data_IF_584562878505
#
_entry.id   IF_584562878505
#
_cell.length_a   1.000
_cell.length_b   1.000
_cell.length_c   1.000
_cell.angle_alpha   90.00
_cell.angle_beta   90.00
_cell.angle_gamma   90.00
#
_symmetry.space_group_name_H-M   'P 1'
#
loop_
_entity.id
_entity.type
_entity.pdbx_description
1 polymer ?
#
# COMPACT_ATOMS: atom_id res chain seq x y z
N UNK A 1 -29.43 21.52 16.66
CA UNK A 1 -28.99 22.41 16.00
C UNK A 1 -28.21 22.23 14.42
N UNK A 2 -29.06 22.46 13.45
CA UNK A 2 -28.80 22.17 12.06
C UNK A 2 -27.45 22.34 11.52
N UNK A 3 -26.22 21.49 11.30
CA UNK A 3 -24.92 21.66 10.98
C UNK A 3 -25.24 21.22 9.62
N UNK A 4 -25.91 22.85 8.60
CA UNK A 4 -25.72 22.83 7.57
C UNK A 4 -23.88 22.14 6.96
N UNK A 5 -23.51 21.33 6.70
CA UNK A 5 -22.01 20.92 6.16
C UNK A 5 -22.29 21.05 4.68
N UNK A 6 -21.78 22.32 3.92
CA UNK A 6 -21.69 22.39 2.47
C UNK A 6 -20.48 21.33 2.60
N UNK A 7 -20.86 20.32 1.61
CA UNK A 7 -19.75 19.44 0.86
C UNK A 7 -19.02 20.65 -0.31
N UNK A 8 -17.96 20.62 -0.12
CA UNK A 8 -16.88 21.15 -0.68
C UNK A 8 -16.02 19.89 -1.83
N UNK A 9 -15.10 20.03 -2.48
CA UNK A 9 -14.48 18.93 -3.22
C UNK A 9 -13.24 19.16 -2.54
N UNK A 10 -13.23 18.90 -1.52
CA UNK A 10 -11.75 17.98 -0.60
C UNK A 10 -11.59 17.19 -0.72
N UNK A 11 -12.71 16.35 -0.61
CA UNK A 11 -12.81 14.55 -0.46
C UNK A 11 -11.54 13.77 -0.88
N UNK A 12 -11.09 13.90 -2.11
CA UNK A 12 -9.98 13.21 -3.04
C UNK A 12 -8.64 13.75 -2.44
N UNK A 13 -7.99 14.38 -1.54
CA UNK A 13 -6.87 14.77 -0.84
C UNK A 13 -6.90 14.21 0.38
N UNK A 14 -7.42 13.27 1.44
CA UNK A 14 -7.45 13.00 2.30
C UNK A 14 -5.62 12.15 2.55
N UNK A 15 -4.57 13.08 2.91
CA UNK A 15 -3.66 12.62 3.36
C UNK A 15 -3.78 12.04 4.83
N UNK A 16 -3.38 10.61 5.47
CA UNK A 16 -3.78 10.37 6.79
C UNK A 16 -2.83 11.02 7.81
N UNK A 17 -3.09 11.41 8.36
CA UNK A 17 -1.62 11.78 9.42
C UNK A 17 -1.09 10.82 10.15
N UNK A 18 0.07 10.98 10.34
CA UNK A 18 1.07 10.29 11.45
C UNK A 18 0.29 9.29 12.65
N UNK A 19 -0.13 9.85 13.16
CA UNK A 19 -1.78 9.74 14.40
C UNK A 19 -3.05 9.01 14.34
N UNK A 20 -3.12 8.46 12.97
CA UNK A 20 -4.32 7.70 12.43
C UNK A 20 -3.40 6.14 11.92
N UNK A 21 -2.83 6.45 11.94
CA UNK A 21 -1.87 5.11 11.14
C UNK A 21 -1.67 4.05 12.60
N UNK A 22 -1.40 2.82 12.25
CA UNK A 22 -0.93 2.18 12.76
C UNK A 22 0.52 1.56 13.03
N UNK A 23 1.63 1.45 13.70
CA UNK A 23 3.11 1.38 13.50
C UNK A 23 3.08 -0.20 13.09
N UNK A 24 3.88 -0.36 12.27
CA UNK A 24 4.18 -1.78 11.52
C UNK A 24 5.74 -1.96 11.49
N UNK A 25 6.17 -3.15 11.53
CA UNK A 25 7.62 -3.42 11.15
C UNK A 25 7.69 -4.05 9.63
N UNK A 26 8.48 -3.82 8.84
CA UNK A 26 8.35 -4.05 7.62
C UNK A 26 7.72 -5.11 6.83
N UNK A 27 6.87 -4.99 5.64
CA UNK A 27 6.43 -6.34 5.48
C UNK A 27 6.92 -7.06 4.03
N UNK A 28 6.88 -8.26 4.09
CA UNK A 28 7.78 -8.70 3.28
C UNK A 28 6.46 -9.91 3.24
N UNK A 29 6.00 -10.03 1.89
CA UNK A 29 5.39 -11.38 0.99
C UNK A 29 6.10 -11.96 -0.08
N UNK A 30 6.45 -13.10 0.19
CA UNK A 30 7.01 -13.59 -0.94
C UNK A 30 6.56 -15.03 -1.88
N UNK A 31 5.35 -15.28 -1.15
CA UNK A 31 3.94 -16.08 -1.88
C UNK A 31 2.35 -15.82 -1.22
N UNK A 32 1.81 -16.40 -1.77
CA UNK A 32 0.42 -16.29 -1.54
C UNK A 32 -0.16 -16.50 -0.05
N UNK A 33 0.88 -17.50 0.79
CA UNK A 33 0.42 -18.12 1.71
C UNK A 33 0.81 -16.55 2.71
N UNK A 34 2.30 -15.97 2.12
CA UNK A 34 2.68 -14.77 3.45
C UNK A 34 1.29 -13.67 3.51
N UNK A 35 0.03 -14.08 2.51
CA UNK A 35 -0.71 -12.88 3.30
C UNK A 35 -1.96 -13.24 4.16
N UNK A 36 -1.44 -14.85 4.61
CA UNK A 36 -2.60 -14.86 5.20
C UNK A 36 -2.85 -14.00 6.78
N UNK A 37 -2.04 -13.33 7.01
CA UNK A 37 -2.12 -12.40 8.25
C UNK A 37 -2.92 -11.14 8.01
N UNK A 38 -2.84 -10.57 6.65
CA UNK A 38 -3.91 -9.41 5.91
C UNK A 38 -5.39 -9.73 5.08
N UNK A 39 -6.33 -9.74 6.71
CA UNK A 39 -7.52 -10.34 5.89
C UNK A 39 -8.05 -9.17 5.02
N UNK A 40 -9.14 -9.86 4.02
CA UNK A 40 -10.07 -9.26 2.87
C UNK A 40 -10.37 -7.83 2.47
N UNK A 41 -10.49 -7.77 1.27
CA UNK A 41 -11.21 -6.81 0.43
C UNK A 41 -10.10 -5.83 -0.45
N UNK A 42 -9.07 -6.06 -0.57
CA UNK A 42 -8.03 -6.07 -1.34
C UNK A 42 -8.92 -6.91 -3.12
N UNK A 43 -9.93 -6.50 -3.28
CA UNK A 43 -10.79 -7.36 -4.07
C UNK A 43 -9.70 -7.78 -5.99
N UNK A 44 -9.59 -8.99 -6.09
CA UNK A 44 -11.04 -9.64 -7.31
C UNK A 44 -11.60 -10.68 -5.71
N UNK A 45 -12.85 -10.36 -5.24
CA UNK A 45 -13.82 -11.11 -4.28
C UNK A 45 -13.12 -11.60 -3.45
N UNK A 46 -12.00 -11.62 -3.16
CA UNK A 46 -11.70 -11.03 -1.76
C UNK A 46 -10.40 -11.31 -1.01
N UNK A 47 -9.29 -10.82 -2.19
CA UNK A 47 -8.40 -10.77 -1.80
C UNK A 47 -7.61 -9.62 -1.34
N UNK A 48 -6.76 -9.79 -0.62
CA UNK A 48 -5.70 -9.17 0.59
C UNK A 48 -5.56 -7.80 0.67
N UNK A 49 -5.78 -7.59 2.33
CA UNK A 49 -5.60 -5.70 2.37
C UNK A 49 -4.67 -5.50 3.42
N UNK A 50 -3.66 -4.87 2.30
CA UNK A 50 -2.19 -4.36 3.95
C UNK A 50 -3.13 -2.63 3.82
N UNK A 51 -3.37 -2.05 4.73
CA UNK A 51 -4.23 -0.87 4.98
C UNK A 51 -3.74 -0.31 6.02
N UNK A 52 -3.46 0.98 6.01
CA UNK A 52 -3.53 2.00 7.64
C UNK A 52 -2.07 1.56 8.63
N UNK A 53 -1.03 1.21 7.32
CA UNK A 53 0.35 1.53 8.71
C UNK A 53 1.51 2.52 8.54
N UNK A 54 1.95 3.04 9.43
CA UNK A 54 2.89 3.60 9.28
C UNK A 54 4.41 2.53 9.85
N UNK A 55 5.23 2.41 8.77
CA UNK A 55 6.36 1.89 8.47
C UNK A 55 7.77 2.68 8.30
N UNK A 56 8.59 2.85 9.50
CA UNK A 56 9.99 3.40 8.67
C UNK A 56 10.82 2.63 9.70
N UNK A 57 11.72 2.15 8.48
CA UNK A 57 12.80 1.14 8.78
C UNK A 57 13.62 1.35 8.34
N UNK A 58 15.07 1.26 8.42
CA UNK A 58 16.70 1.40 7.74
C UNK A 58 16.84 -0.09 6.84
N UNK A 59 15.71 -1.14 6.69
CA UNK A 59 15.73 -2.26 5.69
C UNK A 59 15.48 -1.75 4.50
N UNK A 60 15.98 -2.29 3.47
CA UNK A 60 16.22 -2.37 1.99
C UNK A 60 14.84 -1.54 1.59
N UNK A 61 14.39 -2.58 2.06
CA UNK A 61 12.44 -2.20 1.59
C UNK A 61 11.31 -2.13 2.53
N UNK A 62 10.72 -1.27 2.98
CA UNK A 62 9.27 -1.25 3.43
C UNK A 62 8.33 -2.05 3.63
N UNK A 63 7.44 -1.90 2.38
CA UNK A 63 6.69 -2.93 2.15
C UNK A 63 7.24 -4.14 0.61
N UNK A 64 7.72 -4.91 1.21
CA UNK A 64 8.02 -6.32 -0.66
C UNK A 64 7.03 -7.44 -0.48
N UNK A 65 6.50 -7.48 -1.79
CA UNK A 65 5.27 -8.32 -2.54
C UNK A 65 6.13 -8.57 -3.71
N UNK A 66 6.44 -9.99 -3.46
CA UNK A 66 7.05 -10.89 -5.03
C UNK A 66 6.52 -12.43 -4.84
N UNK A 67 6.39 -12.76 -6.02
CA UNK A 67 6.04 -13.97 -6.52
C UNK A 67 4.60 -13.86 -6.16
N UNK A 68 3.71 -13.80 -6.32
CA UNK A 68 2.06 -13.91 -5.94
C UNK A 68 1.40 -14.09 -7.00
N UNK A 69 0.28 -14.34 -6.83
CA UNK A 69 -1.38 -14.81 -7.75
C UNK A 69 -2.34 -14.43 -7.22
N UNK A 70 -2.22 -13.79 -5.80
CA UNK A 70 -3.38 -13.36 -5.59
C UNK A 70 -3.86 -12.07 -5.64
N UNK A 71 -4.63 -11.44 -5.82
CA UNK A 71 -5.14 -10.15 -6.01
C UNK A 71 -4.20 -9.39 -4.57
N UNK A 72 -4.12 -7.94 -4.36
CA UNK A 72 -3.92 -7.77 -3.23
C UNK A 72 -4.13 -6.25 -3.35
N UNK A 73 -4.64 -5.05 -2.00
CA UNK A 73 -4.37 -3.73 -2.53
C UNK A 73 -3.52 -3.17 -1.34
N UNK A 74 -2.82 -2.39 -1.80
CA UNK A 74 -2.31 -1.70 -0.96
C UNK A 74 -2.42 0.17 -0.60
N UNK A 75 -2.61 0.18 0.44
CA UNK A 75 -3.22 1.63 0.55
C UNK A 75 -3.28 2.13 2.02
N UNK A 76 -3.65 3.28 2.04
CA UNK A 76 -3.52 4.71 2.81
C UNK A 76 -2.36 4.50 4.39
N UNK A 77 -1.59 3.82 3.24
CA UNK A 77 -0.02 3.19 4.43
C UNK A 77 0.94 4.59 4.06
N UNK A 78 1.88 4.87 5.14
CA UNK A 78 3.17 5.93 5.37
C UNK A 78 3.98 4.65 5.69
N UNK A 79 5.13 5.09 4.57
CA UNK A 79 6.42 4.53 4.21
C UNK A 79 7.43 4.82 4.22
N UNK A 80 8.62 4.81 5.32
CA UNK A 80 9.54 5.07 5.35
C UNK A 80 10.87 4.51 5.07
N UNK A 81 11.57 3.77 3.87
CA UNK A 81 12.51 3.14 4.31
C UNK A 81 13.82 3.15 3.30
N UNK A 82 15.46 2.52 3.06
CA UNK A 82 16.27 3.28 2.68
C UNK A 82 16.59 3.27 1.07
N UNK A 83 16.26 1.83 0.31
CA UNK A 83 15.78 1.64 -1.06
C UNK A 83 14.85 1.89 -1.41
N UNK A 84 13.69 0.89 -0.85
CA UNK A 84 12.19 0.76 -1.83
C UNK A 84 11.59 1.12 -0.54
N UNK A 85 10.21 2.19 -0.81
CA UNK A 85 8.94 2.68 0.00
C UNK A 85 8.26 1.09 -0.18
N UNK A 86 7.70 0.83 -1.54
CA UNK A 86 6.78 -0.22 -1.82
C UNK A 86 7.21 -0.74 -2.84
N UNK A 87 7.75 -2.00 -3.11
CA UNK A 87 8.19 -2.91 -3.94
C UNK A 87 7.53 -3.85 -4.53
N UNK A 88 6.87 -3.60 -5.66
CA UNK A 88 6.42 -4.95 -6.06
C UNK A 88 7.08 -5.93 -7.33
N UNK A 89 7.00 -7.06 -7.13
CA UNK A 89 8.16 -8.23 -8.51
C UNK A 89 7.72 -9.41 -8.51
N UNK A 90 7.68 -9.59 -9.89
CA UNK A 90 7.02 -11.31 -10.29
C UNK A 90 5.93 -11.04 -9.64
N UNK A 91 4.67 -10.31 -9.83
CA UNK A 91 3.20 -10.96 -9.49
C UNK A 91 2.26 -10.80 -10.12
N UNK A 92 1.56 -11.57 -10.52
CA UNK A 92 0.31 -11.75 -11.81
C UNK A 92 0.03 -11.33 -12.02
N UNK A 93 -0.42 -10.91 -13.52
CA UNK A 93 -0.99 -9.72 -14.41
C UNK A 93 -2.25 -9.71 -13.73
N UNK A 94 -2.43 -7.86 -13.61
CA UNK A 94 -3.67 -7.21 -12.64
C UNK A 94 -4.19 -7.32 -11.64
N UNK A 95 -3.00 -8.08 -10.71
CA UNK A 95 -3.58 -8.63 -9.47
C UNK A 95 -3.37 -6.99 -8.56
N UNK A 96 -2.28 -6.17 -8.84
CA UNK A 96 -1.48 -5.62 -8.10
C UNK A 96 -2.68 -4.26 -7.77
N UNK A 97 -2.89 -3.31 -6.99
CA UNK A 97 -3.11 -2.02 -6.36
C UNK A 97 -2.72 -1.67 -5.62
N UNK A 98 -1.84 -0.54 -5.75
CA UNK A 98 -1.48 0.29 -4.98
C UNK A 98 -2.08 2.14 -4.88
N UNK A 99 -2.39 1.93 -4.11
CA UNK A 99 -3.43 3.51 -3.61
C UNK A 99 -3.16 4.37 -2.39
N UNK A 100 -3.25 5.83 -2.77
CA UNK A 100 -3.44 6.60 -1.62
C UNK A 100 -2.29 6.50 -0.58
N UNK A 101 -1.17 5.84 -1.08
CA UNK A 101 0.13 5.97 -0.21
C UNK A 101 1.13 6.74 0.04
N UNK A 102 2.17 6.86 1.15
CA UNK A 102 3.07 7.72 0.86
C UNK A 102 4.13 7.15 1.35
N UNK A 103 5.12 7.39 0.45
CA UNK A 103 6.29 6.49 0.43
C UNK A 103 7.75 7.64 0.25
N UNK A 104 8.09 8.14 1.36
CA UNK A 104 8.81 9.07 2.20
C UNK A 104 9.97 8.92 2.40
N UNK A 105 11.64 9.19 1.73
CA UNK A 105 12.72 9.33 1.82
C UNK A 105 13.53 7.96 1.57
N UNK A 106 12.51 7.30 0.47
CA UNK A 106 13.20 6.39 -0.08
C UNK A 106 14.11 6.87 -0.80
N UNK A 107 15.01 5.75 -1.90
CA UNK A 107 15.73 5.77 -3.07
C UNK A 107 14.83 5.62 -4.11
N UNK A 108 13.59 4.61 -3.79
CA UNK A 108 12.52 4.44 -4.89
C UNK A 108 11.19 4.72 -4.10
N UNK A 109 10.14 5.68 -4.39
CA UNK A 109 9.24 5.21 -3.91
C UNK A 109 8.47 4.13 -3.84
N UNK A 110 7.97 4.33 -4.92
CA UNK A 110 6.98 2.87 -5.60
C UNK A 110 7.68 2.29 -6.99
N UNK A 111 8.32 0.96 -6.67
CA UNK A 111 8.52 0.71 -8.11
C UNK A 111 8.15 -1.17 -8.26
N UNK A 112 7.35 -1.49 -9.16
CA UNK A 112 6.88 -2.13 -10.03
C UNK A 112 7.99 -2.72 -10.96
N UNK A 113 8.31 -4.04 -11.22
CA UNK A 113 9.24 -4.84 -11.91
C UNK A 113 8.46 -6.61 -12.01
N UNK A 114 8.37 -6.70 -13.42
CA UNK A 114 7.48 -7.52 -14.09
C UNK A 114 6.41 -7.91 -13.36
N UNK A 115 5.86 -7.15 -13.36
CA UNK A 115 4.10 -7.13 -12.82
C UNK A 115 3.07 -5.97 -13.74
N UNK A 116 3.01 -6.46 -14.77
CA UNK A 116 2.14 -5.58 -15.66
C UNK A 116 1.02 -5.70 -15.55
N UNK A 117 -0.12 -4.49 -15.91
CA UNK A 117 -1.46 -4.34 -15.83
C UNK A 117 -1.98 -3.50 -14.27
N UNK A 118 -1.01 -3.45 -13.60
CA UNK A 118 -0.75 -3.30 -12.35
C UNK A 118 -1.92 -1.55 -12.18
N UNK A 119 -2.43 -1.24 -11.16
CA UNK A 119 -3.02 -0.09 -11.04
C UNK A 119 -1.97 0.56 -9.71
N UNK A 120 -1.99 1.63 -9.87
CA UNK A 120 -0.93 2.66 -9.16
C UNK A 120 -1.27 4.14 -9.20
N UNK A 121 -2.43 4.66 -7.92
CA UNK A 121 -2.64 6.09 -8.26
C UNK A 121 -2.64 6.78 -7.16
N UNK A 122 -2.55 7.90 -6.88
CA UNK A 122 -2.98 8.69 -5.68
C UNK A 122 -1.64 8.73 -4.68
N UNK A 123 -0.49 8.08 -5.12
CA UNK A 123 0.46 8.39 -4.06
C UNK A 123 1.33 9.85 -4.31
N UNK A 124 2.07 9.83 -3.10
CA UNK A 124 2.73 11.03 -3.09
C UNK A 124 4.08 10.55 -2.24
#
# INVERSE_FOLDING_TARGET
MNINVQITAEENNYRPTSLELTPHDPIEITSDSDFEVFPGTGTEIDPYLIEGYYITTTSESGISISSTTKYFTVRNCYVDADLYGIYVDDVAYGTATVINNTSNSNVYGIRFWFSDSSTVANNT
#
